data_IF_335451797411
#
_entry.id   IF_335451797411
#
_cell.length_a   1.000
_cell.length_b   1.000
_cell.length_c   1.000
_cell.angle_alpha   90.00
_cell.angle_beta   90.00
_cell.angle_gamma   90.00
#
_symmetry.space_group_name_H-M   'P 1'
#
loop_
_entity.id
_entity.type
_entity.pdbx_description
1 polymer ?
#
# COMPACT_ATOMS: atom_id res chain seq x y z
N UNK A 1 7.44 -28.93 27.60
CA UNK A 1 6.48 -27.77 28.11
C UNK A 1 6.63 -26.20 27.49
N UNK A 2 5.81 -25.94 26.85
CA UNK A 2 5.80 -24.47 26.80
C UNK A 2 5.17 -23.61 27.44
N UNK A 3 4.85 -22.70 27.99
CA UNK A 3 4.33 -22.10 28.97
C UNK A 3 3.23 -21.36 27.96
N UNK A 4 1.87 -21.62 28.21
CA UNK A 4 0.78 -20.41 27.48
C UNK A 4 0.59 -19.55 27.94
N UNK A 5 0.93 -18.49 27.55
CA UNK A 5 1.04 -16.92 28.22
C UNK A 5 -0.50 -16.39 28.75
N UNK A 6 -0.69 -16.50 30.10
CA UNK A 6 -1.68 -16.21 30.80
C UNK A 6 -1.90 -14.97 29.99
N UNK A 7 -2.74 -14.22 29.51
CA UNK A 7 -3.43 -13.34 28.91
C UNK A 7 -4.13 -12.48 30.57
N UNK A 8 -3.66 -10.89 30.05
CA UNK A 8 -4.61 -10.40 31.09
C UNK A 8 -5.57 -9.73 30.60
N UNK A 9 -6.19 -9.93 29.89
CA UNK A 9 -7.21 -8.88 29.23
C UNK A 9 -7.41 -9.19 27.24
N UNK A 10 -6.72 -10.25 26.88
CA UNK A 10 -7.20 -10.65 25.34
C UNK A 10 -7.67 -11.85 25.66
N UNK A 11 -9.05 -12.41 24.35
CA UNK A 11 -9.31 -13.88 24.94
C UNK A 11 -8.60 -14.99 23.49
N UNK A 12 -7.44 -15.65 24.25
CA UNK A 12 -6.75 -16.25 22.87
C UNK A 12 -7.62 -17.44 23.31
N UNK A 13 -8.44 -18.30 23.44
CA UNK A 13 -9.94 -18.69 23.45
C UNK A 13 -10.90 -19.08 22.60
N UNK A 14 -11.41 -17.37 22.28
CA UNK A 14 -11.93 -17.05 21.09
C UNK A 14 -11.23 -15.79 20.68
N UNK A 15 -10.06 -16.79 19.82
CA UNK A 15 -9.58 -15.50 18.75
C UNK A 15 -9.53 -15.95 17.38
N UNK A 16 -10.34 -14.86 16.43
CA UNK A 16 -10.36 -15.35 15.03
C UNK A 16 -9.60 -15.30 14.07
N UNK A 17 -9.12 -16.03 13.53
CA UNK A 17 -8.06 -16.61 12.91
C UNK A 17 -9.16 -16.51 11.08
N UNK A 18 -8.17 -15.60 10.63
CA UNK A 18 -8.40 -15.53 8.87
C UNK A 18 -6.93 -15.78 8.18
N UNK A 19 -7.63 -16.64 7.10
CA UNK A 19 -6.66 -17.65 5.93
C UNK A 19 -7.13 -16.49 4.84
N UNK A 20 -5.82 -16.36 4.04
CA UNK A 20 -5.96 -15.84 2.51
C UNK A 20 -5.16 -17.00 1.74
N UNK A 21 -4.94 -17.27 0.69
CA UNK A 21 -5.10 -17.81 0.04
C UNK A 21 -3.55 -18.30 -0.08
N UNK A 22 -3.16 -19.56 -0.53
CA UNK A 22 -1.70 -20.20 -0.29
C UNK A 22 -0.53 -19.17 -1.07
N UNK A 23 0.52 -18.86 -0.81
CA UNK A 23 1.72 -18.10 -1.55
C UNK A 23 1.24 -17.15 -1.53
N UNK A 24 0.36 -16.18 -1.28
CA UNK A 24 -0.16 -15.06 -1.30
C UNK A 24 0.40 -14.40 -0.73
N UNK A 25 0.70 -14.59 1.14
CA UNK A 25 1.24 -13.85 2.21
C UNK A 25 0.65 -12.84 2.62
N UNK A 26 -0.79 -13.66 2.74
CA UNK A 26 -1.96 -13.20 3.73
C UNK A 26 -1.87 -12.64 5.22
N UNK A 27 -1.79 -11.45 5.53
CA UNK A 27 -1.58 -11.00 7.01
C UNK A 27 -0.07 -10.44 7.08
N UNK A 28 0.34 -9.79 5.77
CA UNK A 28 2.07 -9.45 5.67
C UNK A 28 1.85 -8.19 6.00
N UNK A 29 0.86 -7.51 6.08
CA UNK A 29 0.28 -6.66 6.84
C UNK A 29 -1.04 -6.24 7.32
N UNK A 30 -1.63 -5.37 8.00
CA UNK A 30 -3.05 -5.96 8.51
C UNK A 30 -3.15 -3.90 9.13
N UNK A 31 -4.23 -3.32 9.12
CA UNK A 31 -4.87 -2.13 9.45
C UNK A 31 -6.03 -2.56 9.83
N UNK A 32 -6.47 -1.72 11.02
CA UNK A 32 -7.76 -1.30 11.65
C UNK A 32 -8.45 -0.27 10.94
N UNK A 33 -9.45 -0.01 10.27
CA UNK A 33 -10.37 0.77 9.59
C UNK A 33 -11.63 1.03 9.48
N UNK A 34 -12.29 2.01 10.11
CA UNK A 34 -13.53 2.60 10.26
C UNK A 34 -14.03 3.22 9.07
N UNK A 35 -15.18 3.00 8.47
CA UNK A 35 -15.94 3.59 7.33
C UNK A 35 -16.80 4.25 8.65
N UNK A 36 -16.74 5.34 7.73
CA UNK A 36 -17.85 6.65 8.94
C UNK A 36 -19.10 6.61 8.02
N UNK A 37 -19.83 6.35 7.06
CA UNK A 37 -21.32 6.03 6.75
C UNK A 37 -22.10 5.48 7.63
N UNK A 38 -21.76 5.00 8.62
CA UNK A 38 -22.43 4.37 10.26
C UNK A 38 -22.96 5.48 10.93
N UNK A 39 -24.36 5.75 10.52
CA UNK A 39 -25.07 5.57 11.32
C UNK A 39 -24.91 5.50 13.17
N UNK A 40 -25.35 6.91 13.69
CA UNK A 40 -25.15 6.83 15.17
C UNK A 40 -25.56 5.61 15.99
N UNK A 41 -25.66 4.17 15.49
CA UNK A 41 -25.62 2.97 15.61
C UNK A 41 -25.39 2.24 14.74
N UNK A 42 -24.15 1.19 15.24
CA UNK A 42 -23.11 0.06 14.42
C UNK A 42 -23.22 0.70 13.08
N UNK A 43 -21.52 -0.53 12.42
CA UNK A 43 -21.38 -0.99 13.29
C UNK A 43 -19.52 -1.08 13.39
N UNK A 44 -18.96 -1.62 14.30
CA UNK A 44 -17.13 -1.44 14.60
C UNK A 44 -16.31 -1.84 13.56
N UNK A 45 -15.02 -0.68 13.52
CA UNK A 45 -14.30 -0.92 12.51
C UNK A 45 -13.95 -2.19 11.79
N UNK A 46 -14.25 -2.13 10.21
CA UNK A 46 -13.52 -3.28 9.21
C UNK A 46 -12.06 -3.29 9.57
N UNK A 47 -11.57 -4.31 8.94
CA UNK A 47 -10.19 -4.23 9.07
C UNK A 47 -9.66 -4.98 7.38
N UNK A 48 -8.16 -4.47 7.46
CA UNK A 48 -7.68 -4.90 6.02
C UNK A 48 -6.75 -5.63 5.95
N UNK A 49 -6.54 -6.78 4.91
CA UNK A 49 -5.20 -7.49 5.40
C UNK A 49 -4.57 -7.33 3.91
N UNK A 50 -3.47 -7.10 3.69
CA UNK A 50 -2.73 -7.33 2.49
C UNK A 50 -2.24 -8.55 2.08
N UNK A 51 -2.60 -9.09 1.24
CA UNK A 51 -1.42 -10.18 0.64
C UNK A 51 -0.70 -9.52 -0.46
N UNK A 52 0.81 -9.28 -0.37
CA UNK A 52 1.70 -8.63 -1.32
C UNK A 52 1.80 -9.07 -2.64
N UNK A 53 1.69 -10.77 -2.63
CA UNK A 53 1.57 -11.38 -3.93
C UNK A 53 0.61 -12.19 -4.39
N UNK A 54 -0.80 -11.39 -3.76
CA UNK A 54 -1.82 -12.34 -4.62
C UNK A 54 -1.71 -11.44 -6.07
N UNK A 55 -2.09 -13.15 -6.69
CA UNK A 55 -2.58 -13.10 -8.32
C UNK A 55 -3.50 -12.00 -8.36
N UNK A 56 -2.99 -11.15 -9.43
CA UNK A 56 -4.58 -10.70 -10.22
C UNK A 56 -5.56 -11.33 -10.77
N UNK A 57 -6.97 -11.04 -10.90
CA UNK A 57 -8.13 -12.24 -11.03
C UNK A 57 -7.71 -12.83 -12.20
N UNK A 58 -7.14 -12.03 -13.27
CA UNK A 58 -7.04 -12.68 -14.45
C UNK A 58 -6.22 -14.23 -14.91
N UNK A 59 -5.73 -15.36 -15.51
CA UNK A 59 -5.04 -16.05 -15.55
C UNK A 59 -3.80 -15.83 -16.24
N UNK A 60 -2.56 -16.67 -15.81
CA UNK A 60 -1.66 -15.85 -16.29
C UNK A 60 -1.16 -14.34 -15.28
N UNK A 61 -2.34 -14.16 -14.16
CA UNK A 61 -1.41 -13.32 -13.51
C UNK A 61 -0.39 -12.89 -13.07
N UNK A 62 0.08 -12.07 -13.03
CA UNK A 62 1.54 -11.51 -11.92
C UNK A 62 1.25 -11.23 -11.01
N UNK A 63 1.99 -11.44 -10.37
CA UNK A 63 1.89 -11.08 -8.42
C UNK A 63 2.01 -9.53 -8.30
N UNK A 64 1.06 -9.05 -8.57
CA UNK A 64 1.00 -7.67 -8.39
C UNK A 64 0.89 -6.62 -6.66
N UNK A 65 0.09 -7.95 -5.92
CA UNK A 65 -0.09 -8.08 -4.59
C UNK A 65 -1.99 -7.29 -4.76
N UNK A 66 -2.36 -7.17 -3.50
CA UNK A 66 -3.72 -6.60 -3.12
C UNK A 66 -3.84 -6.67 -1.85
N UNK A 67 -5.51 -6.19 -1.54
CA UNK A 67 -5.73 -5.82 -0.21
C UNK A 67 -7.07 -6.57 -0.24
N UNK A 68 -7.17 -7.51 1.01
CA UNK A 68 -8.61 -7.75 1.41
C UNK A 68 -9.34 -6.84 2.49
N UNK A 69 -10.61 -6.37 2.58
CA UNK A 69 -11.33 -6.24 2.95
C UNK A 69 -12.35 -7.17 3.76
N UNK A 70 -12.22 -7.10 5.30
CA UNK A 70 -12.71 -8.56 5.89
C UNK A 70 -13.58 -7.57 6.86
N UNK A 71 -15.17 -7.89 7.26
CA UNK A 71 -15.76 -7.17 7.96
C UNK A 71 -15.46 -8.06 9.61
N UNK A 72 -15.24 -6.65 10.21
CA UNK A 72 -15.34 -7.09 11.64
C UNK A 72 -15.95 -8.40 12.64
N UNK A 73 -16.69 -8.46 11.95
CA UNK A 73 -17.43 -9.73 12.64
C UNK A 73 -18.35 -11.12 11.79
N UNK A 74 -17.65 -11.13 10.45
CA UNK A 74 -17.68 -11.86 9.46
C UNK A 74 -16.82 -12.99 9.90
N UNK A 75 -17.08 -14.08 9.29
CA UNK A 75 -16.41 -15.81 9.85
C UNK A 75 -15.10 -16.16 8.81
N UNK A 76 -15.22 -15.03 7.31
CA UNK A 76 -13.50 -15.31 6.74
C UNK A 76 -14.26 -13.97 5.99
N UNK A 77 -13.28 -13.59 4.78
CA UNK A 77 -13.04 -12.37 4.34
C UNK A 77 -13.40 -12.59 2.92
N UNK A 78 -14.69 -11.89 2.18
CA UNK A 78 -15.33 -12.14 1.04
C UNK A 78 -14.09 -12.34 0.08
N UNK A 79 -14.60 -12.75 -0.69
CA UNK A 79 -13.56 -13.24 -2.45
C UNK A 79 -13.48 -12.02 -3.18
N UNK A 80 -14.69 -11.00 -3.24
CA UNK A 80 -14.75 -10.14 -3.76
C UNK A 80 -14.13 -8.74 -3.18
N UNK A 81 -14.12 -9.09 -2.06
CA UNK A 81 -13.14 -7.97 -0.85
C UNK A 81 -11.78 -7.42 -1.31
N UNK A 82 -11.81 -7.94 -2.93
CA UNK A 82 -9.76 -7.86 -3.06
C UNK A 82 -9.89 -6.34 -3.84
N UNK A 83 -9.40 -5.73 -3.21
CA UNK A 83 -9.12 -4.05 -3.56
C UNK A 83 -7.53 -4.13 -4.34
N UNK A 84 -7.64 -4.11 -5.57
CA UNK A 84 -6.43 -3.94 -6.56
C UNK A 84 -5.80 -2.74 -6.40
N UNK A 85 -4.68 -2.60 -7.21
CA UNK A 85 -3.55 -1.45 -7.37
C UNK A 85 -4.25 -0.75 -8.72
N UNK A 86 -4.84 0.79 -8.32
CA UNK A 86 -5.51 1.57 -9.54
C UNK A 86 -4.66 1.56 -10.74
N UNK A 87 -5.03 2.17 -11.73
CA UNK A 87 -5.05 2.22 -13.03
C UNK A 87 -3.08 2.47 -13.55
N UNK A 88 -2.42 2.45 -12.83
CA UNK A 88 -0.88 1.94 -12.82
C UNK A 88 -1.10 0.60 -13.35
N UNK A 89 -1.74 -0.43 -13.27
CA UNK A 89 -1.40 -1.66 -13.49
C UNK A 89 -0.93 -1.83 -15.07
N UNK A 90 -1.50 -1.15 -16.12
CA UNK A 90 -0.38 -1.18 -17.06
C UNK A 90 0.91 -1.22 -17.20
N UNK A 91 1.63 -0.07 -16.67
CA UNK A 91 2.88 -0.19 -16.75
C UNK A 91 3.47 -1.13 -15.43
N UNK A 92 2.93 -0.86 -14.48
CA UNK A 92 3.40 -2.27 -13.46
C UNK A 92 3.23 -3.31 -14.24
N UNK A 93 2.46 -4.30 -14.79
CA UNK A 93 2.26 -5.41 -15.43
C UNK A 93 3.23 -5.41 -16.31
N UNK A 94 4.18 -4.47 -17.52
CA UNK A 94 4.52 -4.45 -18.09
C UNK A 94 6.23 -4.90 -17.49
N UNK A 95 6.43 -4.02 -16.52
CA UNK A 95 7.59 -3.63 -16.23
C UNK A 95 7.94 -5.41 -15.40
N UNK A 96 7.03 -5.63 -14.77
CA UNK A 96 6.85 -7.40 -14.17
C UNK A 96 7.31 -8.27 -14.86
N UNK A 97 6.59 -8.50 -16.11
CA UNK A 97 6.60 -9.32 -17.25
C UNK A 97 8.59 -9.42 -18.09
N UNK A 98 8.93 -7.90 -18.11
CA UNK A 98 9.98 -7.64 -18.29
C UNK A 98 11.64 -7.83 -17.97
N UNK A 99 11.35 -8.16 -16.09
CA UNK A 99 11.81 -8.86 -15.49
C UNK A 99 11.77 -9.98 -14.72
N UNK A 100 12.54 -10.95 -14.79
CA UNK A 100 12.64 -12.11 -13.87
C UNK A 100 12.60 -12.08 -12.71
N UNK A 101 12.90 -11.06 -12.09
CA UNK A 101 12.88 -10.83 -10.18
C UNK A 101 11.97 -9.96 -10.55
N UNK A 102 11.33 -9.50 -11.09
CA UNK A 102 9.85 -8.65 -10.62
C UNK A 102 8.63 -9.81 -10.79
N UNK A 103 8.89 -10.77 -11.80
CA UNK A 103 7.96 -11.53 -12.04
C UNK A 103 8.22 -12.88 -10.65
N UNK A 104 9.40 -13.42 -10.83
CA UNK A 104 9.04 -13.70 -9.12
C UNK A 104 8.58 -13.25 -7.87
N UNK A 105 8.81 -12.07 -7.72
CA UNK A 105 8.46 -11.36 -6.27
C UNK A 105 7.62 -10.16 -6.00
N UNK A 106 6.98 -10.16 -7.35
CA UNK A 106 6.11 -8.98 -7.38
C UNK A 106 6.43 -7.30 -7.27
N UNK A 107 5.08 -6.20 -7.28
CA UNK A 107 5.48 -5.39 -6.85
C UNK A 107 5.71 -4.88 -5.96
N UNK A 108 4.57 -5.69 -4.78
CA UNK A 108 4.16 -5.90 -3.29
C UNK A 108 3.43 -5.06 -2.94
N UNK A 109 2.31 -4.67 -3.92
CA UNK A 109 1.42 -3.94 -3.22
C UNK A 109 0.60 -4.87 -2.44
N UNK A 110 0.67 -4.30 -1.19
CA UNK A 110 -0.15 -4.53 0.44
C UNK A 110 1.29 -4.58 1.33
N UNK A 111 2.61 -4.73 0.81
CA UNK A 111 3.35 -4.73 1.82
C UNK A 111 3.42 -3.74 3.42
N UNK A 112 2.53 -2.63 2.84
CA UNK A 112 2.27 -1.88 4.26
C UNK A 112 0.75 -1.13 4.03
N UNK A 113 0.30 -1.20 5.34
CA UNK A 113 -1.06 -1.24 5.53
C UNK A 113 -0.85 -0.12 6.51
N UNK A 114 -1.47 0.96 6.18
CA UNK A 114 -1.42 2.39 7.55
C UNK A 114 -2.89 2.93 7.31
N UNK A 115 -3.98 2.60 8.60
CA UNK A 115 -4.96 3.88 8.95
C UNK A 115 -4.87 4.59 9.75
N UNK A 116 -5.55 5.51 9.90
CA UNK A 116 -5.52 6.52 11.28
C UNK A 116 -7.14 6.46 12.13
N UNK A 117 -6.95 6.16 12.94
CA UNK A 117 -8.58 6.37 13.56
C UNK A 117 -8.58 8.42 13.61
N UNK A 118 -9.13 8.61 12.48
CA UNK A 118 -9.26 10.17 12.25
C UNK A 118 -10.43 10.30 11.95
N UNK A 119 -10.55 12.05 11.87
CA UNK A 119 -12.12 12.45 11.27
C UNK A 119 -12.37 12.08 9.79
N UNK A 120 -11.17 11.86 8.86
CA UNK A 120 -11.29 10.81 7.51
C UNK A 120 -10.46 9.75 7.91
N UNK A 121 -11.73 9.00 6.96
CA UNK A 121 -11.46 7.28 6.98
C UNK A 121 -10.68 7.12 5.66
N UNK A 122 -9.38 7.49 5.90
CA UNK A 122 -7.93 7.46 4.93
C UNK A 122 -7.72 6.21 5.00
N UNK A 123 -7.48 5.02 3.85
CA UNK A 123 -6.25 4.27 4.19
C UNK A 123 -5.43 4.66 3.39
N UNK A 124 -4.11 3.97 3.68
CA UNK A 124 -2.86 3.73 2.58
C UNK A 124 -2.23 2.46 2.09
N UNK A 125 -2.11 1.87 1.12
CA UNK A 125 -1.74 0.91 0.60
C UNK A 125 0.01 0.79 -0.33
N UNK A 126 0.82 0.15 0.21
CA UNK A 126 2.13 1.04 -0.47
C UNK A 126 2.07 -0.58 -1.33
N UNK A 127 3.13 -0.27 -2.60
CA UNK A 127 3.66 -1.36 -3.15
C UNK A 127 5.44 -0.67 -3.40
N UNK A 128 6.46 -1.33 -2.35
CA UNK A 128 7.53 -0.70 -2.12
C UNK A 128 8.36 -1.13 -3.29
N UNK A 129 8.69 -2.27 -4.34
CA UNK A 129 9.11 -2.89 -5.53
C UNK A 129 8.09 -2.29 -6.24
N UNK A 130 7.31 -1.11 -6.65
CA UNK A 130 6.58 -0.57 -7.81
C UNK A 130 8.04 0.30 -8.77
N UNK A 131 7.98 0.06 -10.30
CA UNK A 131 8.84 0.43 -10.56
C UNK A 131 8.54 1.75 -11.88
N UNK A 132 9.50 2.15 -11.89
CA UNK A 132 9.37 3.45 -12.81
C UNK A 132 10.38 3.24 -13.63
N UNK A 133 9.79 3.32 -14.97
CA UNK A 133 10.86 3.59 -16.50
C UNK A 133 11.29 4.67 -16.92
N UNK A 134 12.47 5.27 -16.08
CA UNK A 134 12.76 6.94 -16.91
C UNK A 134 13.55 6.85 -18.33
N UNK A 135 14.08 5.88 -18.79
CA UNK A 135 14.20 5.75 -20.02
C UNK A 135 13.96 4.14 -20.52
N UNK A 136 14.27 3.87 -21.77
CA UNK A 136 14.75 2.27 -22.09
C UNK A 136 15.81 1.27 -21.83
N UNK A 137 15.80 0.32 -21.78
CA UNK A 137 16.62 -0.45 -20.82
C UNK A 137 16.52 -0.40 -18.80
N UNK A 138 16.01 1.02 -18.09
CA UNK A 138 15.96 1.19 -17.04
C UNK A 138 14.46 0.33 -16.30
N UNK A 139 14.88 -0.59 -14.73
CA UNK A 139 13.37 -0.68 -14.08
C UNK A 139 14.25 -0.03 -12.86
N UNK A 140 13.45 1.10 -12.08
CA UNK A 140 14.00 1.76 -11.21
C UNK A 140 12.45 1.86 -9.97
N UNK A 141 13.38 0.99 -8.74
CA UNK A 141 12.08 0.69 -8.11
C UNK A 141 12.42 1.51 -6.88
N UNK A 142 11.26 2.45 -7.12
CA UNK A 142 11.27 3.74 -6.50
C UNK A 142 10.04 4.00 -5.07
N UNK A 143 9.22 2.97 -5.54
CA UNK A 143 8.01 2.58 -4.57
C UNK A 143 6.77 3.26 -5.04
N UNK A 144 5.70 2.99 -4.81
CA UNK A 144 4.76 3.67 -4.80
C UNK A 144 3.54 3.38 -3.35
N UNK A 145 2.69 4.15 -3.58
CA UNK A 145 1.42 4.21 -1.99
C UNK A 145 0.15 4.35 -2.92
N UNK A 146 -0.80 3.72 -2.95
CA UNK A 146 -2.15 4.19 -3.20
C UNK A 146 -2.97 4.62 -1.67
N UNK A 147 -3.71 6.00 -1.37
CA UNK A 147 -4.41 6.62 -0.52
C UNK A 147 -5.83 6.28 -1.32
N UNK A 148 -6.66 5.49 -0.47
CA UNK A 148 -8.30 5.19 -0.50
C UNK A 148 -8.74 6.20 0.61
N UNK A 149 -9.31 7.37 -0.22
CA UNK A 149 -10.61 8.11 0.68
C UNK A 149 -11.81 7.58 0.71
N UNK A 150 -12.32 7.30 1.50
CA UNK A 150 -14.58 6.77 1.83
C UNK A 150 -15.05 7.90 1.18
N UNK A 151 -14.68 8.86 1.51
CA UNK A 151 -15.10 9.75 1.24
C UNK A 151 -15.01 10.64 -0.36
N UNK A 152 -14.64 9.90 -0.92
CA UNK A 152 -14.28 9.87 -2.65
C UNK A 152 -15.14 8.84 -3.28
N UNK A 153 -16.29 9.76 -3.93
CA UNK A 153 -16.72 8.21 -4.99
C UNK A 153 -15.92 8.25 -6.07
N UNK A 154 -16.23 7.29 -7.42
CA UNK A 154 -16.04 5.98 -6.52
C UNK A 154 -14.06 5.51 -6.38
N UNK A 155 -14.23 4.43 -5.78
CA UNK A 155 -12.59 3.96 -5.17
C UNK A 155 -11.45 3.90 -6.79
N UNK A 156 -11.98 4.17 -8.11
CA UNK A 156 -10.96 5.23 -8.93
C UNK A 156 -10.64 6.21 -9.09
N UNK A 157 -11.17 6.78 -7.86
CA UNK A 157 -10.18 8.06 -7.47
C UNK A 157 -9.25 8.18 -6.59
N UNK A 158 -8.73 6.74 -6.26
CA UNK A 158 -7.50 6.16 -5.00
C UNK A 158 -6.18 6.45 -5.76
N UNK A 159 -5.62 7.15 -5.23
CA UNK A 159 -4.75 8.38 -5.53
C UNK A 159 -3.34 7.79 -5.17
N UNK A 160 -3.17 7.57 -6.42
CA UNK A 160 -1.46 6.58 -6.78
C UNK A 160 -0.14 8.46 -6.04
N UNK A 161 0.33 7.40 -4.97
CA UNK A 161 1.47 8.98 -4.78
C UNK A 161 2.67 7.99 -5.18
N UNK A 162 3.61 8.73 -5.30
CA UNK A 162 4.89 8.30 -6.21
C UNK A 162 6.23 8.93 -5.80
N UNK A 163 6.58 9.31 -4.55
CA UNK A 163 7.13 10.58 -4.25
C UNK A 163 8.26 10.84 -5.08
N UNK A 164 8.96 9.75 -5.13
CA UNK A 164 10.27 9.83 -6.10
C UNK A 164 10.37 9.88 -7.52
N UNK A 165 9.02 10.49 -8.39
CA UNK A 165 8.71 10.65 -9.59
C UNK A 165 10.03 11.02 -10.56
N UNK A 166 10.78 12.23 -9.96
CA UNK A 166 11.36 12.81 -10.79
C UNK A 166 12.53 12.18 -11.60
N UNK A 167 12.71 12.22 -13.20
CA UNK A 167 14.15 11.25 -13.29
C UNK A 167 15.18 12.40 -13.53
N UNK A 168 15.32 13.43 -12.86
CA UNK A 168 16.65 14.41 -12.50
C UNK A 168 16.16 14.63 -10.72
N UNK A 169 17.13 15.05 -10.05
CA UNK A 169 17.04 15.91 -9.39
C UNK A 169 18.33 16.94 -8.74
N UNK A 170 17.99 17.74 -8.34
CA UNK A 170 19.45 18.94 -8.07
C UNK A 170 19.96 18.36 -6.86
N UNK A 171 21.27 18.53 -7.38
CA UNK A 171 22.52 17.95 -6.64
C UNK A 171 23.76 19.17 -6.94
N UNK A 172 24.41 19.69 -5.74
CA UNK A 172 25.38 20.45 -6.06
C UNK A 172 25.32 21.26 -7.39
N UNK A 173 24.20 22.27 -7.05
CA UNK A 173 24.17 23.51 -7.98
C UNK A 173 23.48 22.83 -9.75
N UNK A 174 23.15 21.67 -9.98
CA UNK A 174 22.84 20.92 -11.19
C UNK A 174 21.63 19.39 -11.01
N UNK A 175 20.93 19.69 -12.41
CA UNK A 175 20.34 18.40 -12.79
C UNK A 175 20.96 16.99 -12.70
N UNK A 176 21.06 16.15 -12.36
CA UNK A 176 21.81 14.38 -11.81
C UNK A 176 20.94 14.13 -11.80
N UNK A 177 20.85 12.82 -12.73
CA UNK A 177 19.82 11.66 -13.16
C UNK A 177 19.35 10.76 -11.85
N UNK A 178 18.19 11.20 -11.48
CA UNK A 178 17.99 10.11 -10.71
C UNK A 178 17.92 8.73 -10.33
N UNK A 179 19.08 8.18 -9.90
CA UNK A 179 19.26 7.16 -9.99
C UNK A 179 19.77 5.67 -9.20
N UNK A 180 20.52 4.58 -8.35
CA UNK A 180 20.88 4.44 -7.86
C UNK A 180 21.76 4.63 -6.53
N UNK A 181 22.48 6.06 -7.35
CA UNK A 181 22.75 6.59 -6.33
C UNK A 181 21.96 8.01 -5.32
N UNK A 182 20.91 8.10 -5.54
CA UNK A 182 19.77 8.75 -4.97
C UNK A 182 18.24 8.08 -4.83
N UNK A 183 17.54 8.63 -5.67
CA UNK A 183 15.77 8.10 -4.97
C UNK A 183 15.72 6.74 -6.12
N UNK A 184 16.00 6.76 -6.91
CA UNK A 184 15.76 5.76 -7.95
C UNK A 184 15.87 4.27 -7.58
N UNK A 185 16.42 3.65 -6.77
CA UNK A 185 15.98 2.94 -5.68
C UNK A 185 15.18 3.10 -4.25
N UNK A 186 14.58 4.11 -4.20
CA UNK A 186 14.39 4.46 -2.72
C UNK A 186 13.53 3.65 -1.90
N UNK A 187 12.83 2.78 -2.80
CA UNK A 187 11.42 2.24 -2.61
C UNK A 187 10.67 2.61 -1.63
N UNK A 188 10.02 3.78 -1.47
CA UNK A 188 9.01 4.19 -0.91
C UNK A 188 7.69 3.58 -0.91
N UNK A 189 7.10 3.99 0.86
CA UNK A 189 6.06 3.08 1.15
C UNK A 189 6.72 1.78 1.73
N UNK A 190 8.10 1.34 1.86
CA UNK A 190 8.10 0.27 2.34
C UNK A 190 8.22 0.51 3.88
N UNK A 191 7.72 1.62 4.18
CA UNK A 191 6.87 2.22 5.23
C UNK A 191 6.19 3.38 5.56
N UNK A 192 5.06 3.42 6.20
CA UNK A 192 3.95 4.67 5.82
C UNK A 192 3.16 5.03 6.95
N UNK A 193 3.07 6.01 7.23
CA UNK A 193 2.27 7.11 8.17
C UNK A 193 1.32 8.02 7.56
N UNK A 194 0.18 8.37 8.32
CA UNK A 194 -0.64 9.34 8.17
C UNK A 194 -0.46 10.39 9.19
N UNK A 195 -0.79 11.93 9.29
CA UNK A 195 -0.60 12.81 10.45
C UNK A 195 -2.29 12.39 10.91
N UNK A 196 -2.10 13.26 12.20
CA UNK A 196 -3.57 12.76 12.75
C UNK A 196 -4.85 13.71 12.14
N UNK A 197 -4.24 14.91 11.03
CA UNK A 197 -4.94 15.27 10.52
C UNK A 197 -5.39 14.91 9.23
N UNK A 198 -4.74 13.82 9.10
CA UNK A 198 -4.73 13.29 7.72
C UNK A 198 -4.19 13.61 6.26
N UNK A 199 -3.73 14.89 6.12
CA UNK A 199 -3.13 16.00 5.03
C UNK A 199 -2.14 15.54 4.76
N UNK A 200 -1.44 14.91 5.48
CA UNK A 200 -0.37 14.44 5.49
C UNK A 200 0.17 12.56 5.10
N UNK A 201 1.10 12.15 3.95
CA UNK A 201 1.49 10.68 3.95
C UNK A 201 2.71 11.01 4.29
N UNK A 202 3.50 9.71 4.98
CA UNK A 202 4.88 9.89 5.08
C UNK A 202 5.22 8.84 4.64
N UNK A 203 5.89 8.41 4.13
CA UNK A 203 6.78 7.23 2.93
C UNK A 203 7.80 7.25 3.63
N UNK A 204 8.65 5.86 4.15
CA UNK A 204 9.91 5.67 4.56
C UNK A 204 10.67 4.82 2.84
N UNK A 205 11.94 5.61 2.66
CA UNK A 205 12.38 5.18 1.84
C UNK A 205 13.79 4.67 2.05
N UNK A 206 14.28 3.34 2.23
CA UNK A 206 15.15 2.85 3.36
C UNK A 206 16.38 2.87 2.09
N UNK A 207 16.38 2.80 0.77
CA UNK A 207 17.47 2.63 -0.14
C UNK A 207 17.66 4.05 -1.18
N UNK A 208 17.25 4.70 -0.23
CA UNK A 208 17.13 6.50 -1.12
C UNK A 208 18.95 6.83 -0.57
N UNK A 209 19.29 7.78 -1.18
CA UNK A 209 20.65 7.86 -1.76
C UNK A 209 21.87 7.18 -1.14
N UNK A 210 21.90 6.13 -1.99
CA UNK A 210 23.10 4.57 -1.28
C UNK A 210 22.51 3.99 -0.25
N UNK A 211 21.31 4.32 0.38
CA UNK A 211 21.14 3.09 1.55
C UNK A 211 20.74 4.57 2.79
N UNK A 212 20.89 5.79 2.81
CA UNK A 212 20.67 6.47 3.62
C UNK A 212 19.84 6.56 4.32
N UNK A 213 18.68 6.36 3.26
CA UNK A 213 17.10 6.00 3.45
C UNK A 213 16.72 7.62 4.07
N UNK A 214 15.16 7.66 3.33
CA UNK A 214 15.13 9.22 3.61
C UNK A 214 13.34 9.05 4.40
N UNK A 215 12.68 9.87 4.45
CA UNK A 215 11.21 10.11 4.84
C UNK A 215 10.47 11.11 3.65
N UNK A 216 9.63 10.62 2.93
CA UNK A 216 9.32 11.36 2.18
C UNK A 216 7.66 12.10 2.55
N UNK A 217 7.67 13.34 2.02
CA UNK A 217 6.10 13.62 2.94
C UNK A 217 5.26 13.98 1.24
N UNK A 218 4.39 13.13 1.38
CA UNK A 218 3.47 13.59 0.27
C UNK A 218 2.13 14.39 1.15
N UNK A 219 1.52 15.26 -0.30
CA UNK A 219 -0.15 15.44 0.70
C UNK A 219 -0.81 15.19 -0.51
N UNK A 220 -1.86 14.35 -0.24
CA UNK A 220 -2.76 13.65 -1.07
C UNK A 220 -3.32 14.93 -1.42
N UNK A 221 -3.61 15.13 -3.02
CA UNK A 221 -4.87 16.24 -3.28
C UNK A 221 -6.03 16.39 -2.57
N UNK A 222 -6.27 17.81 -2.49
CA UNK A 222 -7.80 17.68 -2.28
C UNK A 222 -8.35 17.08 -3.11
N UNK A 223 -9.38 16.80 -2.50
CA UNK A 223 -10.91 15.94 -3.33
C UNK A 223 -11.63 17.21 -4.12
N UNK A 224 -11.68 17.34 -5.69
CA UNK A 224 -11.77 18.91 -6.06
C UNK A 224 -12.82 18.70 -5.29
N UNK A 225 -13.90 19.57 -4.29
CA UNK A 225 -14.91 19.41 -3.92
C UNK A 225 -16.26 20.35 -4.78
N UNK A 226 -16.74 19.10 -4.83
CA UNK A 226 -18.10 19.66 -5.28
C UNK A 226 -18.52 20.52 -5.35
N UNK A 227 -18.65 21.73 -6.23
CA UNK A 227 -19.46 23.10 -5.85
C UNK A 227 -20.42 22.61 -5.93
N UNK A 228 -21.11 22.64 -5.15
CA UNK A 228 -22.91 22.78 -5.16
C UNK A 228 -23.14 24.68 -5.88
#
# INVERSE_FOLDING_TARGET
MLALAASYNLNADLARVLTGPEGTRFGYAVALWSDRNGSLRSPPPDWWWAPPRAASPAPGSLPLGGIHVCPAFGDQCPPDALMALPDAQGEAATAVRSSRVLSAQGIGFGETLFAADAPRSRLVACAPRFVIRPHTGSLHSRGACVAVDEAAAPPSEALTIVPFRANYIRVGGGPKLNNHRYTGYGLAGFSAALDEAQDSVFLGGPYAFFGQGVVAKSRPPKSAGRTS
#
